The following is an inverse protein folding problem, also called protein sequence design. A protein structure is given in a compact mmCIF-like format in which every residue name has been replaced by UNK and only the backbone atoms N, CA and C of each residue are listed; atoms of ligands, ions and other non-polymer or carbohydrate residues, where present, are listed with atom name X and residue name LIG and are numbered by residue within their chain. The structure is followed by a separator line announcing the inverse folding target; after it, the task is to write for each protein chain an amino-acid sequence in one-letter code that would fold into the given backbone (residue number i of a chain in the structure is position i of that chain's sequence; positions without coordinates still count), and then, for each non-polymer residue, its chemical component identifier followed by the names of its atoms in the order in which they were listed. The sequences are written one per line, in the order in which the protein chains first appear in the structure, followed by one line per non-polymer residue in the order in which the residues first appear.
data_IF_492270108121
#
_entry.id   IF_492270108121
#
_cell.length_a   1.000
_cell.length_b   1.000
_cell.length_c   1.000
_cell.angle_alpha   90.00
_cell.angle_beta   90.00
_cell.angle_gamma   90.00
#
_symmetry.space_group_name_H-M   'P 1'
#
loop_
_entity.id
_entity.type
_entity.pdbx_description
1 polymer ?
#
# COMPACT_ATOMS: atom_id res chain seq x y z
N UNK A 1 -21.84 -10.27 -14.77
CA UNK A 1 -20.60 -10.48 -14.54
C UNK A 1 -20.24 -10.32 -15.71
N UNK A 2 -19.67 -8.86 -15.76
CA UNK A 2 -19.14 -7.95 -16.92
C UNK A 2 -17.86 -8.06 -17.42
N UNK A 3 -17.04 -8.78 -18.09
CA UNK A 3 -15.77 -9.08 -18.57
C UNK A 3 -15.15 -7.55 -18.26
N UNK A 4 -13.75 -7.12 -17.99
CA UNK A 4 -12.87 -6.22 -17.20
C UNK A 4 -12.24 -6.26 -18.88
N UNK A 5 -13.30 -5.48 -19.39
CA UNK A 5 -12.33 -5.49 -21.00
C UNK A 5 -11.17 -4.16 -20.30
N UNK A 6 -9.57 -4.14 -20.91
CA UNK A 6 -8.72 -3.66 -20.66
C UNK A 6 -9.09 -2.58 -21.75
N UNK A 7 -8.60 -1.58 -21.86
CA UNK A 7 -8.87 -0.60 -23.00
C UNK A 7 -7.41 -0.73 -23.96
N UNK A 8 -7.30 -0.06 -24.93
CA UNK A 8 -6.14 -0.37 -25.88
C UNK A 8 -5.09 0.23 -24.94
N UNK A 9 -4.58 1.18 -24.49
CA UNK A 9 -3.71 1.73 -23.39
C UNK A 9 -3.15 1.18 -22.54
N UNK A 10 -4.34 0.29 -21.54
CA UNK A 10 -4.17 0.22 -20.36
C UNK A 10 -3.23 -1.44 -20.99
N UNK A 11 -3.44 -2.16 -22.59
CA UNK A 11 -2.76 -3.32 -23.34
C UNK A 11 -1.32 -2.84 -23.59
N UNK A 12 -1.31 -2.17 -24.13
CA UNK A 12 -0.35 -1.47 -24.79
C UNK A 12 1.00 -1.14 -23.37
N UNK A 13 0.32 -0.66 -22.56
CA UNK A 13 1.23 -0.12 -21.04
C UNK A 13 1.65 -0.99 -20.41
N UNK A 14 0.58 -2.48 -20.49
CA UNK A 14 1.27 -3.90 -20.02
C UNK A 14 2.31 -4.67 -20.51
N UNK A 15 2.04 -4.45 -21.83
CA UNK A 15 3.25 -5.11 -22.84
C UNK A 15 4.13 -5.05 -22.89
N UNK A 16 4.47 -3.39 -22.89
CA UNK A 16 5.70 -2.21 -23.05
C UNK A 16 6.45 -2.84 -21.25
N UNK A 17 5.87 -2.85 -20.22
CA UNK A 17 6.15 -3.14 -18.76
C UNK A 17 6.72 -4.37 -19.22
N UNK A 18 6.35 -5.40 -19.57
CA UNK A 18 6.17 -6.71 -19.91
C UNK A 18 7.39 -7.10 -21.08
N UNK A 19 7.70 -6.61 -21.94
CA UNK A 19 8.77 -6.58 -22.43
C UNK A 19 10.46 -5.59 -22.20
N UNK A 20 9.81 -4.94 -21.31
CA UNK A 20 10.84 -4.00 -21.01
C UNK A 20 11.04 -3.13 -22.16
N UNK A 21 9.91 -2.29 -22.52
CA UNK A 21 9.96 -2.01 -23.80
C UNK A 21 9.51 -0.38 -22.90
N UNK A 22 10.08 1.02 -24.19
CA UNK A 22 9.47 2.30 -24.11
C UNK A 22 8.06 2.44 -23.86
N UNK A 23 8.01 2.82 -22.64
CA UNK A 23 5.78 3.56 -21.91
C UNK A 23 5.73 4.68 -22.42
N UNK A 24 6.58 5.31 -22.51
CA UNK A 24 6.79 6.86 -22.60
C UNK A 24 7.81 7.59 -22.80
N UNK A 25 8.25 8.99 -23.23
CA UNK A 25 9.15 9.77 -23.44
C UNK A 25 9.45 10.44 -22.37
N UNK A 26 10.88 10.03 -21.92
CA UNK A 26 11.39 10.68 -20.47
C UNK A 26 10.71 11.96 -19.88
N UNK A 27 10.18 12.34 -18.84
CA UNK A 27 9.72 13.07 -18.56
C UNK A 27 10.00 13.37 -16.84
N UNK A 28 9.35 15.34 -16.72
CA UNK A 28 9.50 15.40 -14.99
C UNK A 28 8.22 15.05 -14.73
N UNK A 29 7.68 14.35 -13.66
CA UNK A 29 6.46 14.25 -13.04
C UNK A 29 6.42 15.50 -12.35
N UNK A 30 5.55 15.53 -11.57
CA UNK A 30 4.42 16.71 -10.90
C UNK A 30 4.82 16.69 -9.21
N UNK A 31 5.36 15.50 -9.09
CA UNK A 31 6.18 15.34 -8.00
C UNK A 31 7.94 15.59 -7.74
N UNK A 32 8.27 15.83 -8.99
CA UNK A 32 9.79 16.74 -9.10
C UNK A 32 10.68 15.30 -9.46
N UNK A 33 10.36 13.85 -9.81
CA UNK A 33 11.09 13.15 -10.23
C UNK A 33 10.95 12.81 -11.46
N UNK A 34 11.99 12.64 -11.97
CA UNK A 34 12.80 11.93 -13.27
C UNK A 34 11.78 11.00 -13.93
N UNK A 35 11.00 10.64 -14.64
CA UNK A 35 10.46 9.53 -14.62
C UNK A 35 11.52 8.74 -16.73
N UNK A 36 11.61 7.73 -16.64
CA UNK A 36 12.65 7.12 -17.43
C UNK A 36 11.22 6.29 -18.12
N UNK A 37 12.05 6.16 -19.67
CA UNK A 37 10.92 5.56 -20.54
C UNK A 37 10.28 4.29 -19.95
N UNK A 38 10.97 3.43 -19.06
CA UNK A 38 9.78 2.43 -18.85
C UNK A 38 8.84 2.87 -17.88
N UNK A 39 8.86 3.90 -17.22
CA UNK A 39 7.47 4.12 -16.55
C UNK A 39 6.89 4.07 -15.21
N UNK A 40 8.24 2.95 -14.66
CA UNK A 40 7.62 2.13 -13.26
C UNK A 40 7.38 3.29 -12.57
N UNK A 41 8.14 4.49 -12.53
CA UNK A 41 7.58 5.61 -11.51
C UNK A 41 6.17 5.80 -11.17
N UNK A 42 4.91 5.39 -12.29
CA UNK A 42 4.03 5.51 -12.31
C UNK A 42 2.97 4.12 -11.66
N UNK A 43 3.97 3.57 -11.04
CA UNK A 43 3.49 2.00 -10.72
C UNK A 43 4.02 2.13 -9.11
N UNK A 44 4.82 3.43 -8.74
CA UNK A 44 4.83 3.36 -7.55
C UNK A 44 4.51 4.75 -6.89
N UNK A 45 4.58 5.74 -7.51
CA UNK A 45 4.05 6.88 -7.17
C UNK A 45 2.52 7.22 -6.30
N UNK A 46 2.62 7.85 -5.40
CA UNK A 46 1.58 8.08 -4.50
C UNK A 46 0.14 8.69 -4.80
N UNK A 47 -0.08 9.22 -6.00
CA UNK A 47 -1.20 9.25 -7.00
C UNK A 47 -1.07 8.40 -8.00
N UNK A 48 -0.57 7.50 -8.29
CA UNK A 48 -1.24 6.61 -9.31
C UNK A 48 -2.61 5.52 -9.22
N UNK A 49 -3.49 5.55 -9.58
CA UNK A 49 -4.70 5.03 -9.83
C UNK A 49 -4.98 3.81 -9.36
N UNK A 50 -4.13 2.77 -10.23
CA UNK A 50 -3.80 1.01 -9.79
C UNK A 50 -3.00 0.99 -8.43
N UNK A 51 -2.56 1.65 -7.66
CA UNK A 51 -2.05 1.71 -6.06
C UNK A 51 -3.14 2.05 -5.03
N UNK A 52 -4.33 2.73 -5.23
CA UNK A 52 -5.71 3.28 -4.61
C UNK A 52 -6.38 1.66 -4.31
N UNK A 53 -6.61 1.40 -5.46
CA UNK A 53 -7.50 0.41 -5.52
C UNK A 53 -6.95 -0.76 -4.88
N UNK A 54 -5.85 -1.29 -5.39
CA UNK A 54 -5.56 -2.63 -4.59
C UNK A 54 -5.47 -2.30 -3.18
N UNK A 55 -4.98 -1.14 -2.69
CA UNK A 55 -4.75 -0.46 -1.45
C UNK A 55 -6.76 -0.97 -0.20
N UNK A 56 -7.50 -0.11 -1.66
CA UNK A 56 -9.03 -0.43 -0.96
C UNK A 56 -9.89 -1.59 -0.90
N UNK A 57 -9.31 -2.69 -2.05
CA UNK A 57 -9.34 -3.67 -2.26
C UNK A 57 -9.22 -5.10 -0.75
N UNK A 58 -7.82 -4.89 -0.78
CA UNK A 58 -7.40 -5.91 0.54
C UNK A 58 -8.51 -5.13 1.95
N UNK A 59 -8.30 -3.61 2.04
CA UNK A 59 -8.75 -3.19 3.08
C UNK A 59 -10.66 -3.60 3.64
N UNK A 60 -11.05 -3.91 2.39
CA UNK A 60 -12.26 -3.92 2.60
C UNK A 60 -12.57 -5.76 2.54
N UNK A 61 -11.48 -6.38 2.13
CA UNK A 61 -11.70 -7.62 2.82
C UNK A 61 -11.17 -7.81 4.13
N UNK A 62 -10.26 -7.11 4.39
CA UNK A 62 -9.78 -7.45 5.88
C UNK A 62 -10.82 -7.20 6.92
N UNK A 63 -11.79 -5.91 6.48
CA UNK A 63 -13.07 -5.54 6.81
C UNK A 63 -14.35 -6.40 7.10
N UNK A 64 -14.27 -7.01 5.87
CA UNK A 64 -15.48 -8.36 5.77
C UNK A 64 -15.32 -9.57 6.81
N UNK A 65 -14.10 -9.92 6.75
CA UNK A 65 -13.40 -10.69 7.66
C UNK A 65 -13.95 -10.74 8.81
N UNK A 66 -13.80 -9.58 9.81
CA UNK A 66 -13.84 -8.97 10.80
C UNK A 66 -15.91 -8.75 10.85
N UNK A 67 -16.11 -8.08 10.31
CA UNK A 67 -17.38 -8.56 9.75
C UNK A 67 -18.06 -10.11 9.99
N UNK A 68 -17.94 -10.82 9.27
CA UNK A 68 -18.07 -12.51 9.45
C UNK A 68 -17.70 -12.66 10.85
N UNK A 69 -16.60 -12.62 11.45
CA UNK A 69 -16.16 -12.69 12.80
C UNK A 69 -17.81 -12.34 13.59
N UNK A 70 -18.18 -11.23 13.81
CA UNK A 70 -19.29 -10.73 14.33
C UNK A 70 -17.44 -9.45 15.15
N UNK A 71 -16.96 -9.04 14.46
CA UNK A 71 -16.04 -7.72 15.01
C UNK A 71 -16.48 -6.79 14.56
N UNK A 72 -16.25 -5.74 15.37
CA UNK A 72 -17.20 -4.34 14.85
C UNK A 72 -15.61 -3.62 13.98
N UNK A 73 -15.43 -3.32 13.28
CA UNK A 73 -13.98 -2.40 12.61
C UNK A 73 -13.91 -1.05 11.67
N UNK A 74 -13.45 -0.60 12.10
CA UNK A 74 -13.54 0.55 11.21
C UNK A 74 -12.19 0.88 10.21
N UNK A 75 -12.57 1.58 9.10
CA UNK A 75 -11.17 2.14 8.21
C UNK A 75 -11.04 3.53 8.48
N UNK A 76 -9.57 3.60 8.62
CA UNK A 76 -8.94 5.12 8.52
C UNK A 76 -9.37 6.20 9.90
N UNK A 77 -9.65 5.30 11.15
CA UNK A 77 -9.99 5.63 12.14
C UNK A 77 -8.66 7.25 12.66
N UNK A 78 -9.48 8.66 12.73
CA UNK A 78 -8.99 9.80 13.16
C UNK A 78 -8.74 9.68 14.53
N UNK A 79 -7.60 10.33 15.40
CA UNK A 79 -7.68 10.71 16.67
C UNK A 79 -6.89 9.17 17.46
N UNK A 80 -6.35 8.40 16.56
CA UNK A 80 -5.90 7.45 17.60
C UNK A 80 -4.38 7.77 17.80
N UNK A 81 -4.02 8.73 17.34
CA UNK A 81 -2.37 8.92 17.69
C UNK A 81 -2.88 10.84 18.43
N UNK A 82 -2.57 11.21 19.39
CA UNK A 82 -2.83 12.68 19.67
C UNK A 82 -1.97 13.38 19.21
N UNK A 83 -0.36 12.84 18.71
CA UNK A 83 0.47 13.87 18.18
C UNK A 83 0.56 13.82 16.98
N UNK A 84 -0.07 13.30 15.53
CA UNK A 84 0.04 12.95 14.65
C UNK A 84 -0.85 13.13 14.00
N UNK A 85 -1.25 13.45 12.62
CA UNK A 85 -2.84 12.85 12.20
C UNK A 85 -2.32 11.83 11.43
N UNK A 86 -1.30 10.92 11.49
CA UNK A 86 -1.41 9.80 10.94
C UNK A 86 -2.65 8.76 11.55
N UNK A 87 -3.15 8.18 9.96
CA UNK A 87 -3.98 7.30 10.58
C UNK A 87 -3.38 5.73 10.11
N UNK A 88 -3.79 5.03 10.74
CA UNK A 88 -3.30 3.45 10.40
C UNK A 88 -5.10 3.10 9.47
N UNK A 89 -4.71 1.94 8.44
CA UNK A 89 -6.44 1.55 7.66
C UNK A 89 -7.06 0.74 8.10
N UNK A 90 -7.00 0.76 9.28
CA UNK A 90 -8.05 0.27 10.00
C UNK A 90 -7.84 -0.03 11.60
N UNK A 91 -9.20 -0.37 12.37
CA UNK A 91 -8.84 -0.85 13.79
C UNK A 91 -10.40 -1.73 14.12
N UNK A 92 -9.83 -2.15 15.19
CA UNK A 92 -10.95 -3.31 15.97
C UNK A 92 -12.07 -2.49 16.82
N UNK A 93 -12.95 -1.85 17.03
CA UNK A 93 -13.76 -1.64 18.52
C UNK A 93 -14.03 -1.58 19.03
N UNK A 94 -13.76 -3.64 19.45
CA UNK A 94 -13.54 -3.92 20.39
C UNK A 94 -12.41 -4.47 20.93
N UNK A 95 -12.14 -4.80 21.99
CA UNK A 95 -10.67 -5.56 22.48
C UNK A 95 -10.51 -6.89 21.19
N UNK A 96 -9.60 -7.08 20.97
CA UNK A 96 -9.02 -8.37 20.34
C UNK A 96 -8.50 -9.32 21.03
N UNK A 97 -7.30 -8.75 21.52
CA UNK A 97 -6.62 -9.28 23.16
C UNK A 97 -6.09 -8.53 24.46
N UNK A 98 -6.54 -9.24 25.63
CA UNK A 98 -6.03 -8.31 26.66
C UNK A 98 -6.33 -7.17 27.00
N UNK A 99 -7.91 -6.84 26.23
CA UNK A 99 -8.18 -5.56 26.26
C UNK A 99 -7.90 -4.36 25.54
N UNK A 100 -6.84 -5.04 24.55
CA UNK A 100 -6.20 -4.34 23.34
C UNK A 100 -6.66 -3.96 22.07
N UNK A 101 -7.32 -3.39 21.48
CA UNK A 101 -7.78 -3.16 19.96
C UNK A 101 -6.99 -3.61 18.92
N UNK A 102 -7.42 -4.41 17.65
CA UNK A 102 -6.20 -4.33 16.90
C UNK A 102 -6.01 -3.51 16.01
N UNK A 103 -5.29 -2.89 15.95
CA UNK A 103 -4.63 -2.06 14.93
C UNK A 103 -4.15 -2.70 13.73
N UNK A 104 -4.24 -2.27 12.33
CA UNK A 104 -3.41 -2.66 11.33
C UNK A 104 -3.48 -1.15 9.92
N UNK A 105 -1.87 -1.63 9.23
CA UNK A 105 -1.90 -0.49 8.55
C UNK A 105 -0.90 -1.65 7.33
N UNK A 106 -1.80 -1.60 5.82
CA UNK A 106 -1.27 -2.79 5.15
C UNK A 106 -0.29 -1.73 4.18
N UNK A 107 0.78 -2.31 3.94
CA UNK A 107 2.26 -1.79 2.65
C UNK A 107 1.77 -2.61 2.08
N UNK A 108 2.19 -1.88 0.44
CA UNK A 108 2.73 -3.12 -0.44
C UNK A 108 4.04 -2.27 -0.78
N UNK A 109 5.16 -3.15 -1.11
CA UNK A 109 6.76 -2.57 -1.48
C UNK A 109 6.26 -2.93 -3.05
N UNK A 110 6.26 -1.57 -3.87
CA UNK A 110 6.18 -2.50 -5.39
C UNK A 110 7.82 -2.32 -5.65
N UNK A 111 8.17 -3.41 -6.30
CA UNK A 111 9.41 -4.54 -6.36
C UNK A 111 10.20 -3.00 -7.18
N UNK A 112 9.78 -2.81 -7.88
CA UNK A 112 10.30 -1.85 -8.92
C UNK A 112 10.67 -0.36 -8.23
N UNK A 113 10.19 -0.09 -7.45
CA UNK A 113 10.22 1.18 -6.77
C UNK A 113 12.04 1.30 -5.62
N UNK A 114 12.52 2.21 -6.25
CA UNK A 114 13.95 2.55 -5.85
C UNK A 114 14.66 1.84 -4.55
N UNK A 115 13.58 2.10 -3.30
CA UNK A 115 13.73 1.74 -2.22
C UNK A 115 13.77 0.73 -2.17
N UNK A 116 12.98 -0.33 -2.66
CA UNK A 116 12.11 -1.30 -2.53
C UNK A 116 13.50 -2.60 -3.16
N UNK A 117 13.89 -2.10 -4.61
CA UNK A 117 14.87 -2.89 -4.98
C UNK A 117 16.01 -2.84 -4.33
N UNK A 118 16.43 -2.21 -3.56
CA UNK A 118 18.10 -2.24 -2.60
C UNK A 118 17.80 -3.45 -1.67
N UNK A 119 16.23 -3.03 -0.99
CA UNK A 119 15.80 -4.55 0.13
C UNK A 119 15.51 -6.03 -0.76
N UNK A 120 14.96 -5.76 -1.99
CA UNK A 120 14.92 -6.90 -2.49
C UNK A 120 15.46 -7.89 -3.57
N UNK A 121 16.96 -7.07 -3.45
CA UNK A 121 18.66 -7.66 -3.67
C UNK A 121 19.34 -8.11 -3.00
N UNK A 122 18.58 -8.15 -1.94
CA UNK A 122 19.71 -8.71 -0.63
C UNK A 122 18.74 -10.34 -0.19
N UNK A 123 17.41 -10.40 0.04
CA UNK A 123 17.08 -11.41 0.15
C UNK A 123 15.48 -11.93 -0.04
N UNK A 124 14.96 -12.57 -0.36
CA UNK A 124 13.55 -12.93 -0.29
C UNK A 124 12.83 -12.22 0.84
N UNK A 125 11.87 -11.44 0.67
CA UNK A 125 11.05 -11.26 1.94
C UNK A 125 11.73 -9.59 2.28
N UNK A 126 12.74 -9.34 2.35
CA UNK A 126 13.61 -8.08 2.94
C UNK A 126 12.80 -6.96 2.68
N UNK A 127 12.12 -6.90 1.56
CA UNK A 127 11.46 -5.76 1.43
C UNK A 127 10.38 -5.26 1.98
N UNK A 128 9.19 -6.42 2.20
CA UNK A 128 8.62 -6.44 3.29
C UNK A 128 8.68 -6.22 4.89
N UNK A 129 9.63 -7.17 5.24
CA UNK A 129 10.59 -6.99 6.28
C UNK A 129 10.56 -5.34 6.91
N UNK A 130 10.99 -5.09 6.18
CA UNK A 130 11.83 -3.02 6.53
C UNK A 130 10.67 -2.23 6.42
N UNK A 131 9.90 -2.64 5.31
CA UNK A 131 8.53 -1.67 5.56
C UNK A 131 7.62 -1.68 6.47
N UNK A 132 7.30 -2.89 7.04
CA UNK A 132 6.88 -3.45 8.36
C UNK A 132 7.79 -2.99 9.68
N UNK A 133 9.03 -2.61 9.58
CA UNK A 133 9.75 -2.40 10.83
C UNK A 133 9.44 -0.73 10.80
N UNK A 134 9.03 0.14 9.41
CA UNK A 134 9.16 1.23 9.05
C UNK A 134 8.35 1.77 9.53
N UNK A 135 6.72 0.93 9.89
CA UNK A 135 5.27 1.21 10.45
C UNK A 135 5.31 0.95 11.64
N UNK A 136 5.82 -0.15 12.08
CA UNK A 136 6.27 0.02 13.89
C UNK A 136 6.70 1.10 14.51
N UNK A 137 7.94 1.64 13.44
CA UNK A 137 8.44 2.62 14.15
C UNK A 137 7.24 3.68 14.17
N UNK A 138 6.79 4.00 12.73
CA UNK A 138 5.34 5.49 12.81
C UNK A 138 5.03 4.79 13.82
N UNK A 139 4.21 3.96 14.19
CA UNK A 139 3.24 3.62 15.32
C UNK A 139 3.46 2.89 16.38
N UNK A 140 5.01 3.69 16.91
CA UNK A 140 5.17 3.13 18.04
C UNK A 140 4.51 3.11 19.26
N UNK A 141 4.26 4.63 19.45
CA UNK A 141 3.17 5.38 20.57
C UNK A 141 1.72 4.10 20.17
N UNK A 142 1.20 3.74 19.47
CA UNK A 142 0.17 2.68 19.79
C UNK A 142 0.47 0.95 20.30
N UNK A 143 1.89 0.75 20.35
CA UNK A 143 2.33 -0.35 21.05
C UNK A 143 2.41 -0.21 22.42
N UNK A 144 2.82 1.50 22.81
CA UNK A 144 3.14 1.45 24.34
C UNK A 144 1.68 2.03 24.79
N UNK A 145 1.20 0.45 25.36
CA UNK A 145 0.24 0.45 27.18
C UNK A 145 -0.37 1.30 27.27
N UNK A 146 -1.93 1.29 27.40
CA UNK A 146 -2.34 1.04 28.41
C UNK A 146 -2.11 -0.25 29.53
#
# INVERSE_FOLDING_TARGET
MVPARLDNSSIRVSLCLRLGLPVVSSYRCLCGADVSQLSHHGLSYRLGLGRQTRHSAINDYICRLFKKAYISAIKEPAGLLSESNERPDGYTRVPWSQGCCFVWDKTFCHTLHEKCINYMAMEPGSAAVKTADFKKAKYKDLNDNT
#
